data_IF_183291477695
#
_entry.id   IF_183291477695
#
_cell.length_a   1.000
_cell.length_b   1.000
_cell.length_c   1.000
_cell.angle_alpha   90.00
_cell.angle_beta   90.00
_cell.angle_gamma   90.00
#
_symmetry.space_group_name_H-M   'P 1'
#
loop_
_entity.id
_entity.type
_entity.pdbx_description
1 polymer ?
#
# COMPACT_ATOMS: atom_id res chain seq x y z
N UNK A 1 -9.90 -3.22 -16.61
CA UNK A 1 -9.61 -3.67 -15.36
C UNK A 1 -9.29 -2.75 -14.72
N UNK A 2 -10.39 -2.41 -14.01
CA UNK A 2 -10.43 -0.98 -12.89
C UNK A 2 -9.60 -1.03 -11.91
N UNK A 3 -9.03 -0.15 -11.37
CA UNK A 3 -8.44 -0.03 -9.76
C UNK A 3 -9.56 -0.79 -8.67
N UNK A 4 -8.87 -1.66 -7.95
CA UNK A 4 -9.95 -2.06 -7.01
C UNK A 4 -9.44 -0.97 -5.58
N UNK A 5 -10.46 -0.39 -5.07
CA UNK A 5 -10.41 0.36 -4.12
C UNK A 5 -10.14 -0.31 -3.11
N UNK A 6 -9.49 -1.54 -2.54
CA UNK A 6 -9.00 -2.01 -1.44
C UNK A 6 -7.48 -2.56 -1.55
N UNK A 7 -6.75 -3.67 -0.66
CA UNK A 7 -5.87 -4.19 -0.62
C UNK A 7 -5.98 -5.57 0.36
N UNK A 8 -5.65 -6.47 0.10
CA UNK A 8 -5.19 -7.37 0.99
C UNK A 8 -3.82 -8.10 1.62
N UNK A 9 -3.45 -8.26 2.52
CA UNK A 9 -2.51 -8.92 2.78
C UNK A 9 -2.54 -10.02 4.16
N UNK A 10 -1.52 -11.06 3.89
CA UNK A 10 -2.17 -12.25 4.46
C UNK A 10 -0.62 -12.24 5.65
N UNK A 11 -0.53 -11.89 6.43
CA UNK A 11 0.29 -12.19 7.89
C UNK A 11 0.22 -13.32 8.36
N UNK A 12 1.55 -13.96 8.53
CA UNK A 12 1.53 -15.01 9.63
C UNK A 12 2.52 -14.64 10.83
N UNK A 13 1.66 -15.47 12.00
CA UNK A 13 2.84 -14.72 13.36
C UNK A 13 4.03 -15.67 13.15
N UNK A 14 5.03 -14.21 13.77
CA UNK A 14 6.43 -14.28 13.88
C UNK A 14 7.25 -14.95 13.14
N UNK A 15 7.61 -14.23 12.02
CA UNK A 15 8.85 -14.32 11.44
C UNK A 15 9.11 -15.31 10.54
N UNK A 16 8.34 -15.77 9.67
CA UNK A 16 9.07 -16.87 8.48
C UNK A 16 8.55 -16.48 6.96
N UNK A 17 9.42 -15.10 6.29
CA UNK A 17 9.41 -14.55 5.04
C UNK A 17 8.83 -15.88 4.00
N UNK A 18 8.96 -16.88 4.12
CA UNK A 18 9.14 -17.86 3.01
C UNK A 18 8.28 -19.65 3.90
N UNK A 19 6.77 -19.29 4.79
CA UNK A 19 6.24 -20.10 5.09
C UNK A 19 5.57 -20.80 4.59
N UNK A 20 5.33 -21.88 4.23
CA UNK A 20 4.40 -22.91 4.00
C UNK A 20 2.89 -22.91 5.13
N UNK A 21 1.82 -22.64 4.58
CA UNK A 21 0.73 -22.64 5.44
C UNK A 21 0.48 -24.39 5.74
N UNK A 22 0.41 -24.85 6.75
CA UNK A 22 0.03 -25.97 6.99
C UNK A 22 -1.65 -25.91 7.62
N UNK A 23 -2.37 -27.33 7.56
CA UNK A 23 -3.42 -27.55 8.21
C UNK A 23 -3.39 -27.03 9.59
N UNK A 24 -4.18 -26.32 10.24
CA UNK A 24 -3.94 -26.25 12.06
C UNK A 24 -3.25 -24.66 12.20
N UNK A 25 -2.57 -23.92 10.96
CA UNK A 25 -1.68 -22.99 11.28
C UNK A 25 -2.91 -21.68 11.54
N UNK A 26 -2.77 -20.80 12.39
CA UNK A 26 -3.30 -19.53 12.86
C UNK A 26 -2.65 -18.41 11.57
N UNK A 27 -3.28 -17.83 10.75
CA UNK A 27 -2.69 -16.70 10.00
C UNK A 27 -3.90 -15.60 10.32
N UNK A 28 -3.25 -14.13 9.72
CA UNK A 28 -4.16 -12.97 9.58
C UNK A 28 -4.44 -12.70 8.46
N UNK A 29 -5.76 -12.43 8.03
CA UNK A 29 -5.62 -11.92 6.82
C UNK A 29 -6.32 -10.68 6.77
N UNK A 30 -5.36 -9.58 6.24
CA UNK A 30 -5.91 -8.48 6.64
C UNK A 30 -6.42 -7.85 5.21
N UNK A 31 -7.92 -7.29 5.15
CA UNK A 31 -8.43 -6.40 3.92
C UNK A 31 -8.36 -4.84 4.50
N UNK A 32 -7.49 -3.83 3.90
CA UNK A 32 -7.61 -2.66 4.10
C UNK A 32 -8.41 -2.04 2.65
N UNK A 33 -9.76 -1.53 2.97
CA UNK A 33 -10.62 -0.84 2.03
C UNK A 33 -10.78 0.97 2.24
N UNK A 34 -10.75 1.56 1.26
CA UNK A 34 -11.25 3.10 0.99
C UNK A 34 -11.83 3.03 0.50
N UNK A 35 -12.86 2.47 -0.02
CA UNK A 35 -14.17 3.72 -0.82
C UNK A 35 -15.50 2.97 0.42
N UNK A 36 -16.35 3.96 0.33
CA UNK A 36 -17.47 3.69 1.05
C UNK A 36 -18.19 2.90 0.78
N UNK A 37 -18.45 2.47 0.15
CA UNK A 37 -19.69 1.39 -0.16
C UNK A 37 -18.91 -0.04 0.22
N UNK A 38 -17.83 -0.32 -0.79
CA UNK A 38 -17.29 -1.68 0.16
C UNK A 38 -17.34 -1.72 1.63
N UNK A 39 -16.86 -0.87 2.86
CA UNK A 39 -17.14 -0.87 4.06
C UNK A 39 -17.82 -1.20 4.34
N UNK A 40 -18.57 -1.11 3.66
CA UNK A 40 -20.55 -1.00 4.13
C UNK A 40 -20.86 -2.92 3.94
N UNK A 41 -20.07 -3.64 2.85
CA UNK A 41 -20.36 -4.80 2.49
C UNK A 41 -19.48 -5.53 3.45
N UNK A 42 -18.42 -4.96 3.77
CA UNK A 42 -18.00 -6.03 4.81
C UNK A 42 -18.01 -5.81 6.25
N UNK A 43 -19.03 -5.21 6.53
CA UNK A 43 -19.43 -4.81 8.20
C UNK A 43 -20.55 -5.87 8.52
N UNK A 44 -21.37 -6.06 7.02
CA UNK A 44 -22.68 -6.94 6.87
C UNK A 44 -22.11 -8.15 6.52
N UNK A 45 -20.83 -9.02 6.27
CA UNK A 45 -20.35 -10.25 6.32
C UNK A 45 -21.02 -11.00 7.23
N UNK A 46 -21.80 -12.04 6.91
CA UNK A 46 -22.17 -13.25 7.95
C UNK A 46 -21.39 -14.16 8.74
N UNK A 47 -21.32 -14.34 9.56
CA UNK A 47 -20.41 -15.15 10.49
C UNK A 47 -21.13 -16.51 11.07
N UNK A 48 -20.24 -17.62 10.78
CA UNK A 48 -18.82 -17.71 10.95
C UNK A 48 -18.30 -17.68 8.96
N UNK A 49 -17.49 -17.01 8.71
CA UNK A 49 -16.97 -16.60 7.59
C UNK A 49 -15.84 -18.45 6.94
N UNK A 50 -16.32 -18.45 6.40
CA UNK A 50 -15.44 -19.68 5.30
C UNK A 50 -14.83 -18.84 4.36
N UNK A 51 -13.72 -19.25 3.98
CA UNK A 51 -12.66 -18.43 2.88
C UNK A 51 -11.89 -19.58 2.43
N UNK A 52 -12.31 -19.65 1.17
CA UNK A 52 -10.69 -20.43 0.63
C UNK A 52 -9.69 -19.57 -0.15
N UNK A 53 -8.30 -20.21 0.43
CA UNK A 53 -7.15 -19.46 0.06
C UNK A 53 -6.25 -20.88 -0.62
N UNK A 54 -6.16 -20.42 -1.67
CA UNK A 54 -5.61 -21.53 -2.97
C UNK A 54 -6.25 -22.96 -2.99
N UNK A 55 -5.41 -23.87 -2.25
CA UNK A 55 -6.13 -24.44 -1.96
C UNK A 55 -6.72 -25.46 -0.79
N UNK A 56 -6.88 -24.45 0.01
CA UNK A 56 -7.23 -24.32 1.88
C UNK A 56 -8.32 -24.02 1.66
N UNK A 57 -8.69 -24.72 2.89
CA UNK A 57 -10.05 -23.79 3.31
C UNK A 57 -9.97 -23.75 5.02
N UNK A 58 -10.07 -22.44 5.25
CA UNK A 58 -9.83 -21.34 6.42
C UNK A 58 -11.29 -21.20 6.78
N UNK A 59 -11.66 -20.73 8.39
CA UNK A 59 -12.27 -20.63 8.61
C UNK A 59 -12.11 -19.52 9.49
N UNK A 60 -12.44 -18.03 9.48
CA UNK A 60 -12.28 -17.21 10.11
C UNK A 60 -12.92 -17.60 11.38
N UNK A 61 -11.49 -17.54 12.45
CA UNK A 61 -11.92 -17.70 14.29
C UNK A 61 -12.51 -16.46 14.92
N UNK A 62 -11.98 -15.65 14.54
CA UNK A 62 -12.17 -13.81 15.04
C UNK A 62 -12.17 -13.24 13.66
N UNK A 63 -13.21 -11.96 13.49
CA UNK A 63 -13.11 -10.82 12.51
C UNK A 63 -13.14 -9.70 13.74
N UNK A 64 -12.03 -8.64 13.50
CA UNK A 64 -11.76 -7.71 13.53
C UNK A 64 -11.99 -6.25 13.29
N UNK A 65 -12.25 -5.43 13.31
CA UNK A 65 -13.02 -3.95 12.38
C UNK A 65 -11.95 -3.17 12.79
N UNK A 66 -11.02 -3.02 13.78
CA UNK A 66 -9.97 -2.19 14.18
C UNK A 66 -9.12 -2.91 15.02
N UNK A 67 -8.63 -3.40 14.03
CA UNK A 67 -6.85 -4.63 14.78
C UNK A 67 -5.76 -3.45 15.13
N UNK A 68 -5.60 -3.70 16.41
CA UNK A 68 -4.34 -3.05 17.26
C UNK A 68 -3.01 -3.67 16.70
N UNK A 69 -2.56 -3.38 15.47
CA UNK A 69 -1.54 -4.08 15.19
C UNK A 69 -0.72 -2.68 14.27
N UNK A 70 0.41 -2.32 14.96
CA UNK A 70 1.58 -1.68 14.98
C UNK A 70 1.21 -1.04 13.30
N UNK A 71 -0.04 -0.40 12.85
CA UNK A 71 -0.37 0.74 12.27
C UNK A 71 -1.54 0.79 12.74
N UNK A 72 -1.99 2.31 12.89
CA UNK A 72 -2.82 3.00 13.08
C UNK A 72 -3.67 2.80 12.30
N UNK A 73 -4.69 1.60 12.18
CA UNK A 73 -5.73 2.08 11.02
C UNK A 73 -7.25 1.93 12.44
N UNK A 74 -7.40 3.00 12.57
CA UNK A 74 -8.59 4.17 12.65
C UNK A 74 -9.47 3.71 11.21
N UNK A 75 -10.71 3.99 11.47
CA UNK A 75 -11.11 3.93 10.07
C UNK A 75 -10.63 5.83 9.63
N UNK A 76 -9.49 5.89 9.94
CA UNK A 76 -9.19 7.15 9.13
C UNK A 76 -9.96 7.68 7.59
N UNK A 77 -11.02 8.63 7.56
CA UNK A 77 -11.45 8.89 6.25
C UNK A 77 -10.41 10.13 5.75
N UNK A 78 -9.78 9.86 4.72
CA UNK A 78 -8.96 10.88 3.77
C UNK A 78 -8.86 12.14 4.29
N UNK A 79 -10.16 12.64 5.09
CA UNK A 79 -9.93 14.31 5.72
C UNK A 79 -9.85 13.82 6.91
N UNK A 80 -9.61 12.98 7.48
CA UNK A 80 -8.59 12.68 8.97
C UNK A 80 -7.01 12.67 8.49
N UNK A 81 -7.12 12.25 8.07
CA UNK A 81 -5.58 11.77 7.22
C UNK A 81 -4.75 13.53 6.67
N UNK A 82 -5.51 14.21 6.18
CA UNK A 82 -5.00 15.41 5.87
C UNK A 82 -4.95 16.25 7.01
N UNK A 83 -6.34 16.26 8.33
CA UNK A 83 -5.88 17.31 9.21
C UNK A 83 -4.79 17.00 9.95
N UNK A 84 -4.48 15.64 10.20
CA UNK A 84 -3.38 15.34 11.12
C UNK A 84 -2.19 15.67 10.55
N UNK A 85 -1.84 15.43 8.85
CA UNK A 85 -1.04 15.81 8.34
C UNK A 85 -0.63 17.29 8.12
N UNK A 86 -1.73 18.25 7.94
CA UNK A 86 -1.68 19.65 8.62
C UNK A 86 -1.69 19.89 9.79
N UNK A 87 -1.65 19.17 10.92
CA UNK A 87 -0.56 19.78 11.99
C UNK A 87 0.64 19.44 12.39
N UNK A 88 1.16 18.80 11.59
CA UNK A 88 2.89 18.39 11.60
C UNK A 88 3.38 19.16 10.53
N UNK A 89 5.03 19.17 11.50
CA UNK A 89 6.13 19.65 10.94
C UNK A 89 6.42 19.41 9.13
N UNK A 90 6.20 19.53 8.19
CA UNK A 90 6.70 19.59 6.71
C UNK A 90 7.82 18.09 6.85
N UNK A 91 7.01 17.10 6.47
CA UNK A 91 8.65 16.05 6.59
C UNK A 91 9.34 16.80 5.67
N UNK A 92 10.95 16.20 6.03
CA UNK A 92 12.19 16.16 4.79
C UNK A 92 12.31 15.59 4.04
N UNK A 93 12.24 14.27 4.65
CA UNK A 93 12.26 13.09 3.91
C UNK A 93 11.28 11.93 4.09
N UNK A 94 11.19 11.27 3.71
CA UNK A 94 10.49 10.10 3.04
C UNK A 94 11.14 8.42 3.20
N UNK A 95 10.80 7.63 4.07
CA UNK A 95 11.23 6.43 3.45
C UNK A 95 10.06 5.31 3.24
N UNK A 96 10.43 4.76 2.25
CA UNK A 96 9.28 3.82 1.82
C UNK A 96 9.43 2.50 1.40
N UNK A 97 9.67 1.16 2.49
CA UNK A 97 10.14 0.11 2.79
C UNK A 97 9.00 -0.61 2.11
N UNK A 98 9.13 -1.37 0.98
CA UNK A 98 8.32 -2.53 -0.02
C UNK A 98 8.44 -3.94 0.90
N UNK A 99 7.52 -3.83 1.48
CA UNK A 99 7.50 -5.28 2.10
C UNK A 99 6.93 -6.75 1.81
N UNK A 100 6.25 -6.46 0.37
CA UNK A 100 6.08 -7.24 -0.77
C UNK A 100 6.66 -6.72 -2.03
N UNK A 101 6.77 -7.74 -2.84
CA UNK A 101 6.62 -7.54 -4.42
C UNK A 101 6.63 -6.49 -4.69
N UNK A 102 6.74 -5.75 -5.58
CA UNK A 102 6.29 -4.42 -6.46
C UNK A 102 6.71 -4.31 -7.46
N UNK A 103 5.95 -4.09 -8.17
CA UNK A 103 5.97 -3.66 -9.74
C UNK A 103 5.09 -2.36 -10.64
N UNK A 104 5.15 -2.17 -11.38
CA UNK A 104 4.44 -0.81 -12.39
C UNK A 104 4.33 -1.52 -13.43
N UNK A 105 3.62 -0.94 -14.03
CA UNK A 105 2.56 -1.22 -15.48
C UNK A 105 3.91 -0.32 -16.35
N UNK A 106 4.44 -0.88 -17.53
CA UNK A 106 5.53 -0.31 -18.31
C UNK A 106 4.45 -0.55 -19.61
N UNK A 107 4.94 0.40 -20.59
CA UNK A 107 4.86 0.13 -22.48
C UNK A 107 5.46 -1.12 -22.35
N UNK A 108 6.41 -1.90 -22.33
CA UNK A 108 6.82 -3.04 -22.59
C UNK A 108 6.90 -4.12 -21.83
N UNK A 109 6.42 -4.26 -20.78
CA UNK A 109 6.50 -5.05 -19.42
C UNK A 109 6.36 -4.27 -18.16
N UNK A 110 6.28 -5.46 -17.27
CA UNK A 110 6.88 -4.77 -15.89
C UNK A 110 7.91 -3.86 -15.33
N UNK A 111 7.65 -2.80 -14.63
CA UNK A 111 8.89 -2.18 -14.17
C UNK A 111 8.72 -2.25 -13.01
N UNK A 112 9.86 -2.65 -12.06
CA UNK A 112 10.60 -3.74 -11.28
C UNK A 112 11.28 -2.59 -10.34
N UNK A 113 11.58 -1.34 -11.01
CA UNK A 113 12.48 -0.06 -9.92
C UNK A 113 11.73 0.73 -9.94
N UNK A 114 11.46 0.93 -8.61
CA UNK A 114 10.55 2.05 -8.03
C UNK A 114 11.19 3.46 -7.80
N UNK A 115 10.73 4.35 -9.05
CA UNK A 115 11.01 5.79 -8.85
C UNK A 115 9.96 6.63 -8.39
N UNK A 116 10.31 7.73 -7.96
CA UNK A 116 9.55 8.82 -7.02
C UNK A 116 7.88 8.70 -8.07
N UNK A 117 8.31 9.04 -9.33
CA UNK A 117 7.20 9.44 -10.27
C UNK A 117 6.05 8.00 -10.08
N UNK A 118 6.72 6.94 -10.02
CA UNK A 118 5.96 5.68 -10.12
C UNK A 118 5.60 5.35 -8.98
N UNK A 119 5.98 5.87 -8.32
CA UNK A 119 5.05 5.07 -6.47
C UNK A 119 4.11 6.62 -6.56
N UNK A 120 4.05 7.51 -6.35
CA UNK A 120 3.30 8.90 -6.03
C UNK A 120 1.93 8.48 -7.01
N UNK A 121 2.34 8.37 -8.53
CA UNK A 121 1.22 8.33 -9.78
C UNK A 121 0.79 7.09 -9.26
N UNK A 122 1.59 5.66 -9.19
CA UNK A 122 0.35 4.74 -8.65
C UNK A 122 -0.52 4.69 -6.98
N UNK A 123 -0.04 5.93 -6.05
CA UNK A 123 -0.66 6.15 -5.01
C UNK A 123 -2.14 6.86 -5.63
N UNK A 124 -1.78 8.08 -6.21
CA UNK A 124 -2.98 8.86 -7.07
C UNK A 124 -3.80 8.37 -7.59
N UNK A 125 -3.57 7.46 -8.20
CA UNK A 125 -4.99 6.75 -8.81
C UNK A 125 -5.58 5.72 -8.18
N UNK A 126 -4.83 5.38 -7.07
CA UNK A 126 -5.30 4.63 -6.21
C UNK A 126 -6.62 5.45 -5.02
N UNK A 127 -6.37 6.88 -4.99
CA UNK A 127 -6.37 8.00 -3.94
C UNK A 127 -8.06 8.35 -4.83
N UNK A 128 -8.16 8.71 -6.63
CA UNK A 128 -9.09 9.46 -7.07
C UNK A 128 -9.86 7.80 -7.84
N UNK A 129 -9.56 6.89 -6.79
CA UNK A 129 -10.50 5.72 -7.10
C UNK A 129 -11.16 5.18 -6.37
N UNK A 130 -10.94 5.65 -4.80
CA UNK A 130 -11.54 6.00 -3.58
C UNK A 130 -13.08 6.76 -3.26
N UNK A 131 -12.53 8.08 -4.05
CA UNK A 131 -13.96 9.00 -3.62
C UNK A 131 -13.39 10.13 -5.23
N UNK A 132 -14.81 10.02 -6.15
CA UNK A 132 -14.78 11.00 -7.44
C UNK A 132 -14.89 12.63 -7.18
N UNK A 133 -15.21 12.95 -5.62
CA UNK A 133 -15.29 14.07 -5.44
C UNK A 133 -14.20 14.81 -4.69
N UNK A 134 -12.80 14.29 -4.68
CA UNK A 134 -11.06 14.46 -3.86
C UNK A 134 -10.43 14.27 -5.27
N UNK A 135 -10.52 14.21 -6.31
CA UNK A 135 -9.77 14.00 -7.34
C UNK A 135 -8.60 14.96 -7.17
N UNK A 136 -6.86 14.31 -7.30
CA UNK A 136 -5.96 14.90 -7.35
C UNK A 136 -5.19 15.03 -8.89
N UNK A 137 -4.56 15.88 -9.41
CA UNK A 137 -3.91 16.21 -10.81
C UNK A 137 -2.65 15.54 -10.83
N UNK A 138 -2.46 13.92 -11.14
CA UNK A 138 -1.92 13.37 -11.79
C UNK A 138 -0.75 14.03 -12.30
N UNK A 139 -1.01 14.61 -13.57
CA UNK A 139 0.31 15.63 -14.18
C UNK A 139 0.96 16.49 -13.36
N UNK A 140 0.26 17.45 -12.40
CA UNK A 140 1.16 17.86 -11.03
C UNK A 140 1.55 17.03 -10.41
N UNK A 141 1.44 15.83 -9.81
CA UNK A 141 2.07 14.67 -8.93
C UNK A 141 3.24 14.77 -9.69
N UNK A 142 2.92 14.40 -10.85
CA UNK A 142 4.61 13.73 -11.54
C UNK A 142 5.41 14.97 -11.94
N UNK A 143 4.70 16.10 -12.00
CA UNK A 143 5.64 17.69 -11.90
C UNK A 143 6.34 17.53 -10.66
N UNK A 144 6.15 17.54 -9.45
CA UNK A 144 6.63 17.10 -8.40
C UNK A 144 7.28 16.42 -7.79
N UNK A 145 7.29 15.10 -8.70
CA UNK A 145 8.10 13.75 -8.42
C UNK A 145 9.79 14.43 -9.05
N UNK A 146 9.87 15.06 -10.13
CA UNK A 146 10.98 15.57 -11.14
C UNK A 146 11.84 16.26 -9.85
N UNK A 147 11.54 16.86 -8.98
CA UNK A 147 12.34 17.71 -7.51
C UNK A 147 12.56 16.56 -6.29
N UNK A 148 11.80 15.29 -6.49
CA UNK A 148 12.31 14.46 -5.58
C UNK A 148 13.18 14.05 -5.60
N UNK A 149 14.75 13.70 -4.45
CA UNK A 149 15.79 13.10 -5.14
C UNK A 149 15.98 12.10 -4.15
N UNK A 150 16.58 10.75 -5.09
CA UNK A 150 16.08 9.31 -4.21
C UNK A 150 17.68 9.88 -3.69
N UNK A 151 17.84 9.47 -2.62
CA UNK A 151 19.02 9.72 -1.23
C UNK A 151 20.04 8.35 -0.92
N UNK A 152 18.72 7.49 -0.95
CA UNK A 152 19.26 5.92 -0.20
C UNK A 152 18.42 5.08 -0.91
N UNK A 153 18.71 3.70 -1.67
CA UNK A 153 18.42 2.05 -1.43
C UNK A 153 19.11 1.51 -1.16
N UNK A 154 18.14 0.52 -1.04
CA UNK A 154 18.39 -0.59 -0.17
C UNK A 154 17.24 -1.96 -1.02
N UNK A 155 17.82 -3.10 -1.82
CA UNK A 155 16.76 -3.98 -1.98
C UNK A 155 17.34 -4.96 -3.04
N UNK A 156 16.29 -5.84 -3.61
CA UNK A 156 16.35 -6.89 -4.59
C UNK A 156 15.03 -7.06 -5.17
N UNK A 157 15.13 -7.75 -6.55
CA UNK A 157 13.93 -8.12 -7.26
C UNK A 157 13.63 -9.84 -6.55
N UNK A 158 12.13 -9.94 -6.08
CA UNK A 158 12.04 -11.20 -6.03
C UNK A 158 10.33 -11.52 -6.78
N UNK A 159 10.31 -12.81 -7.43
CA UNK A 159 9.94 -13.12 -8.33
C UNK A 159 8.62 -13.91 -6.92
N UNK A 160 7.43 -13.49 -7.13
CA UNK A 160 6.48 -14.57 -6.80
C UNK A 160 4.75 -15.67 -7.81
N UNK A 161 4.81 -16.22 -7.77
CA UNK A 161 3.92 -16.99 -8.49
C UNK A 161 2.75 -17.05 -8.15
N UNK A 162 1.61 -17.01 -8.98
CA UNK A 162 0.33 -17.17 -8.76
C UNK A 162 -0.24 -18.13 -9.86
N UNK A 163 -0.50 -19.62 -9.02
CA UNK A 163 -0.79 -20.38 -9.66
C UNK A 163 0.39 -21.00 -9.80
N UNK A 164 0.01 -21.79 -11.58
CA UNK A 164 1.78 -22.59 -12.00
C UNK A 164 2.39 -21.90 -12.66
N UNK A 165 1.60 -20.72 -13.76
CA UNK A 165 2.37 -20.31 -14.90
C UNK A 165 2.47 -19.17 -15.03
N UNK A 166 2.13 -17.92 -13.94
CA UNK A 166 1.69 -17.00 -13.83
C UNK A 166 2.90 -16.61 -12.61
N UNK A 167 4.40 -15.85 -12.96
CA UNK A 167 5.07 -15.44 -12.09
C UNK A 167 5.31 -13.73 -12.67
N UNK A 168 5.61 -12.80 -11.06
CA UNK A 168 5.35 -11.58 -11.44
C UNK A 168 6.82 -11.10 -10.45
N UNK A 169 7.61 -10.90 -11.37
CA UNK A 169 8.76 -9.97 -10.33
C UNK A 169 8.62 -8.73 -10.27
N UNK A 170 8.60 -8.31 -8.55
CA UNK A 170 8.64 -7.18 -7.87
C UNK A 170 9.89 -6.91 -7.16
N UNK A 171 10.16 -5.46 -7.13
CA UNK A 171 11.12 -5.10 -5.90
C UNK A 171 10.50 -5.33 -4.29
N UNK A 172 11.47 -5.42 -3.55
CA UNK A 172 11.50 -5.43 -2.01
C UNK A 172 12.69 -4.91 -1.36
N UNK A 173 12.47 -4.02 -0.60
CA UNK A 173 13.36 -3.39 0.05
C UNK A 173 13.20 -2.07 0.38
N UNK A 174 13.98 -1.08 1.01
CA UNK A 174 13.59 0.68 1.20
C UNK A 174 14.27 1.64 -0.19
N UNK A 175 13.50 2.84 0.17
CA UNK A 175 13.79 3.61 -0.95
C UNK A 175 13.70 4.73 0.16
N UNK A 176 15.08 5.76 -0.07
CA UNK A 176 14.74 6.78 0.98
C UNK A 176 14.57 8.34 0.33
N UNK A 177 13.57 8.95 -0.24
CA UNK A 177 13.26 10.31 -0.79
C UNK A 177 13.27 11.62 0.20
N UNK A 178 14.57 12.28 -0.68
CA UNK A 178 14.49 14.32 0.08
C UNK A 178 13.32 14.62 -0.49
N UNK A 179 12.74 15.48 0.19
CA UNK A 179 12.07 16.33 -0.30
C UNK A 179 12.58 17.78 -0.16
N UNK A 180 13.47 18.23 0.34
CA UNK A 180 13.89 19.80 0.72
C UNK A 180 13.97 21.09 -0.36
N UNK A 181 13.89 20.10 -1.81
CA UNK A 181 14.22 21.18 -3.06
C UNK A 181 12.47 21.72 -3.57
N UNK A 182 11.17 20.73 -2.30
CA UNK A 182 9.61 21.13 -2.48
C UNK A 182 8.93 22.28 -1.59
N UNK A 183 8.60 23.29 -1.52
CA UNK A 183 8.17 23.53 -0.72
C UNK A 183 6.84 23.57 0.31
N UNK A 184 6.85 23.91 1.26
CA UNK A 184 6.22 23.08 2.64
C UNK A 184 4.56 22.87 2.30
N UNK A 185 3.67 23.26 1.38
CA UNK A 185 2.68 22.61 0.67
C UNK A 185 2.91 21.41 0.09
N UNK A 186 3.93 21.40 -0.82
CA UNK A 186 4.12 20.44 -1.91
C UNK A 186 4.52 19.10 -0.58
N UNK A 187 5.70 19.77 0.26
CA UNK A 187 6.32 18.24 1.00
C UNK A 187 5.04 17.54 1.94
N UNK A 188 4.11 18.67 2.21
CA UNK A 188 2.87 18.18 2.99
C UNK A 188 1.79 17.51 1.97
N UNK A 189 2.04 17.84 0.70
CA UNK A 189 0.68 17.10 0.07
C UNK A 189 1.20 15.63 -0.19
N UNK A 190 3.09 15.43 -0.41
CA UNK A 190 3.85 14.32 -0.67
C UNK A 190 3.48 13.37 0.88
N UNK A 191 3.57 13.62 1.48
CA UNK A 191 3.59 13.35 3.38
C UNK A 191 2.24 12.50 3.20
N UNK A 192 0.94 13.22 2.58
CA UNK A 192 0.04 12.45 2.88
C UNK A 192 -0.53 11.18 2.09
N UNK A 193 0.15 11.87 0.67
CA UNK A 193 0.41 10.38 -0.16
C UNK A 193 1.25 9.73 -0.03
N UNK A 194 2.40 9.68 0.92
CA UNK A 194 3.29 8.49 1.35
C UNK A 194 2.55 7.55 2.23
N UNK A 195 1.77 8.52 3.19
CA UNK A 195 0.87 7.53 4.56
C UNK A 195 -0.57 7.08 4.02
N UNK A 196 -0.66 7.66 2.73
CA UNK A 196 -2.34 6.73 2.16
C UNK A 196 -1.32 5.53 1.32
N UNK A 197 -0.48 5.99 1.13
CA UNK A 197 0.40 4.63 0.38
C UNK A 197 0.54 3.31 1.18
N UNK A 198 0.37 3.45 2.23
CA UNK A 198 0.62 2.35 3.62
C UNK A 198 -0.70 2.23 3.55
N UNK A 199 -2.14 2.54 3.46
CA UNK A 199 -3.18 1.39 3.18
C UNK A 199 -3.50 1.14 1.56
N UNK A 200 -3.29 1.97 0.94
CA UNK A 200 -3.64 1.01 -0.51
C UNK A 200 -2.74 0.98 -1.25
N UNK A 201 -1.58 0.49 -0.58
CA UNK A 201 -0.07 -0.55 -1.37
C UNK A 201 0.22 0.96 -2.39
N UNK A 202 1.64 0.14 -2.98
CA UNK A 202 1.96 0.85 -4.20
C UNK A 202 1.88 0.08 -4.83
N UNK A 203 1.88 0.11 -6.52
CA UNK A 203 2.04 -0.52 -7.71
C UNK A 203 1.07 -1.13 -8.04
N UNK A 204 1.14 -1.92 -8.65
CA UNK A 204 -0.20 -3.45 -9.12
C UNK A 204 -0.47 -4.73 -8.87
N UNK A 205 -1.11 -4.99 -8.56
CA UNK A 205 -2.01 -6.58 -7.77
C UNK A 205 -1.75 -5.98 -6.66
N UNK A 206 -2.10 -4.54 -5.63
CA UNK A 206 -2.40 -4.15 -4.61
C UNK A 206 -3.40 -5.20 -3.49
N UNK A 207 -4.52 -5.40 -4.42
CA UNK A 207 -5.78 -6.58 -4.26
C UNK A 207 -5.76 -8.02 -4.17
N UNK A 208 -4.15 -8.69 -4.79
CA UNK A 208 -3.69 -9.86 -5.00
C UNK A 208 -2.51 -9.82 -3.45
N UNK A 209 -2.21 -8.81 -2.94
CA UNK A 209 -1.25 -8.95 -1.25
C UNK A 209 0.15 -8.17 -1.98
N UNK A 210 0.65 -7.76 -3.46
CA UNK A 210 1.49 -7.13 -3.85
C UNK A 210 1.33 -5.53 -3.46
N UNK A 211 2.84 -5.04 -3.33
CA UNK A 211 2.81 -3.46 -3.32
C UNK A 211 2.77 -3.38 -1.26
N UNK A 212 2.59 -4.21 -0.54
CA UNK A 212 2.34 -3.50 0.42
C UNK A 212 3.61 -2.53 1.25
N UNK A 213 3.59 -1.68 1.76
CA UNK A 213 4.69 -0.46 1.68
C UNK A 213 4.48 -0.12 3.44
N UNK A 214 5.85 0.13 3.97
CA UNK A 214 5.72 0.82 5.32
C UNK A 214 6.45 1.92 4.96
N UNK A 215 6.18 2.94 5.97
CA UNK A 215 6.73 4.39 5.63
C UNK A 215 6.58 4.80 6.63
N UNK A 216 8.02 5.51 6.93
CA UNK A 216 8.80 6.40 7.45
C UNK A 216 8.73 7.84 7.09
N UNK A 217 8.35 8.81 8.12
CA UNK A 217 8.48 10.66 7.75
C UNK A 217 9.75 10.41 8.88
N UNK A 218 10.64 11.45 8.09
CA UNK A 218 11.51 12.38 9.13
C UNK A 218 11.08 13.75 9.00
N UNK A 219 10.76 14.56 9.83
CA UNK A 219 10.66 15.63 10.20
C UNK A 219 11.96 16.09 11.15
N UNK A 220 12.10 17.67 10.38
CA UNK A 220 13.04 17.91 11.22
C UNK A 220 12.88 19.10 12.14
#
# INVERSE_FOLDING_TARGET
SGIKPFTVSLQYGRTRRDATIQKGDMVYLRIRVWHRELWYILEDIPQPLSLQIGPLEAMAADVQYDAPFDLPLSVENTLTLVERSLRDKPTQRVEIDFVTPTSFNGTHGDITFPTAELIFASIVDKWNAGDENQTLDKARIKELCERIVLTDWIGHTKRVYFGRDRGITGFVGGFTFNLSKLNDEERQLITILATFGQHCGVGRLSSQGLGQVKVTLHTK
#
